data_IF_542185947992
#
_entry.id   IF_542185947992
#
_cell.length_a   1.000
_cell.length_b   1.000
_cell.length_c   1.000
_cell.angle_alpha   90.00
_cell.angle_beta   90.00
_cell.angle_gamma   90.00
#
_symmetry.space_group_name_H-M   'P 1'
#
loop_
_entity.id
_entity.type
_entity.pdbx_description
1 polymer ?
#
# COMPACT_ATOMS: atom_id res chain seq x y z
N UNK A 1 31.13 -2.68 -26.55
CA UNK A 1 30.62 -2.22 -24.77
C UNK A 1 29.52 -1.10 -24.86
N UNK A 2 28.64 -1.17 -25.93
CA UNK A 2 27.25 -0.53 -25.68
C UNK A 2 26.17 -1.23 -25.19
N UNK A 3 26.10 -2.63 -25.03
CA UNK A 3 25.00 -3.62 -25.04
C UNK A 3 24.25 -3.98 -23.02
N UNK A 4 25.71 -3.25 -22.44
CA UNK A 4 25.71 -3.39 -20.89
C UNK A 4 25.26 -2.17 -20.41
N UNK A 5 25.11 -1.17 -20.70
CA UNK A 5 24.56 0.29 -20.37
C UNK A 5 23.13 0.17 -21.15
N UNK A 6 22.60 -0.31 -21.96
CA UNK A 6 20.80 -0.32 -21.95
C UNK A 6 20.73 -1.80 -21.26
N UNK A 7 21.16 -2.54 -20.84
CA UNK A 7 21.00 -3.44 -19.76
C UNK A 7 20.29 -3.11 -18.23
N UNK A 8 20.98 -2.42 -17.55
CA UNK A 8 21.08 -1.43 -16.84
C UNK A 8 19.91 -0.48 -16.78
N UNK A 9 20.54 0.04 -17.73
CA UNK A 9 18.73 1.10 -18.02
C UNK A 9 17.55 0.47 -17.73
N UNK A 10 17.40 -0.59 -18.56
CA UNK A 10 15.98 -1.40 -18.53
C UNK A 10 15.73 -2.21 -16.97
N UNK A 11 16.44 -2.16 -16.30
CA UNK A 11 16.44 -3.29 -15.04
C UNK A 11 16.28 -1.11 -13.78
N UNK A 12 16.39 -0.84 -14.16
CA UNK A 12 16.41 0.51 -13.24
C UNK A 12 14.91 0.93 -14.15
N UNK A 13 14.48 1.03 -14.82
CA UNK A 13 13.26 1.34 -15.22
C UNK A 13 12.21 0.65 -15.18
N UNK A 14 12.67 -0.81 -15.06
CA UNK A 14 11.49 -2.02 -14.92
C UNK A 14 10.99 -1.61 -13.31
N UNK A 15 12.06 -1.75 -11.92
CA UNK A 15 12.39 -0.88 -10.73
C UNK A 15 11.46 0.03 -10.75
N UNK A 16 11.26 1.00 -11.02
CA UNK A 16 10.86 2.46 -11.04
C UNK A 16 9.51 1.65 -11.33
N UNK A 17 9.03 1.48 -12.53
CA UNK A 17 7.80 1.14 -13.11
C UNK A 17 7.30 -0.24 -11.90
N UNK A 18 7.66 -0.91 -11.28
CA UNK A 18 7.23 -2.03 -10.15
C UNK A 18 6.94 -1.01 -8.69
N UNK A 19 7.72 -0.14 -8.73
CA UNK A 19 7.69 0.87 -7.68
C UNK A 19 6.03 1.89 -7.44
N UNK A 20 5.62 1.42 -8.44
CA UNK A 20 4.35 2.79 -8.45
C UNK A 20 3.00 1.99 -8.19
N UNK A 21 2.26 1.02 -8.92
CA UNK A 21 1.31 0.76 -8.73
C UNK A 21 0.91 -0.41 -7.51
N UNK A 22 1.23 0.13 -6.64
CA UNK A 22 0.66 -0.52 -5.40
C UNK A 22 -0.84 -0.18 -5.02
N UNK A 23 -1.52 -1.29 -5.24
CA UNK A 23 -3.76 -0.85 -4.92
C UNK A 23 -3.88 -2.17 -4.23
N UNK A 24 -4.48 -0.86 -3.00
CA UNK A 24 -5.16 -2.05 -1.56
C UNK A 24 -6.77 -1.21 -1.61
N UNK A 25 -7.26 -2.74 -1.47
CA UNK A 25 -8.73 -2.45 -0.65
C UNK A 25 -8.59 -2.42 0.75
N UNK A 26 -9.73 -1.44 1.24
CA UNK A 26 -9.47 -1.54 2.89
C UNK A 26 -11.00 -1.20 3.04
N UNK A 27 -11.09 -2.50 4.03
CA UNK A 27 -12.59 -1.84 4.45
C UNK A 27 -12.20 -1.32 6.39
N UNK A 28 -13.08 -0.24 5.82
CA UNK A 28 -13.31 0.63 7.31
C UNK A 28 -14.42 0.15 7.87
N UNK A 29 -14.57 -0.45 9.25
CA UNK A 29 -15.47 -0.79 10.62
C UNK A 29 -15.40 0.29 11.40
N UNK A 30 -16.29 1.62 11.90
CA UNK A 30 -16.54 2.32 12.49
C UNK A 30 -17.57 1.94 13.23
N UNK A 31 -18.39 0.81 13.48
CA UNK A 31 -19.26 0.47 14.50
C UNK A 31 -20.00 -0.47 13.49
N UNK A 32 -21.23 -1.20 14.30
CA UNK A 32 -21.81 -1.86 13.89
C UNK A 32 -23.06 -2.04 12.32
N UNK A 33 -23.08 -0.38 12.42
CA UNK A 33 -23.84 -0.18 11.23
C UNK A 33 -23.37 0.80 10.22
N UNK A 34 -21.98 1.16 10.62
CA UNK A 34 -21.49 2.01 9.60
C UNK A 34 -19.84 1.67 9.17
N UNK A 35 -19.46 0.95 7.92
CA UNK A 35 -18.94 0.56 7.33
C UNK A 35 -18.34 0.94 5.96
N UNK A 36 -17.40 1.18 5.65
CA UNK A 36 -17.08 1.77 4.30
C UNK A 36 -15.74 0.94 3.43
N UNK A 37 -15.62 0.39 1.91
CA UNK A 37 -14.91 0.21 1.42
C UNK A 37 -14.06 1.55 0.77
N UNK A 38 -12.45 1.29 0.60
CA UNK A 38 -11.67 2.23 -0.44
C UNK A 38 -10.98 1.47 -1.16
N UNK A 39 -10.92 1.86 -2.18
CA UNK A 39 -9.72 1.73 -3.30
C UNK A 39 -8.55 2.61 -2.97
N UNK A 40 -7.53 2.26 -2.35
CA UNK A 40 -6.71 3.32 -2.87
C UNK A 40 -5.47 3.35 -3.91
N UNK A 41 -5.00 3.65 -4.93
CA UNK A 41 -3.95 3.52 -5.45
C UNK A 41 -2.60 4.16 -5.16
N UNK A 42 -1.65 3.94 -4.61
CA UNK A 42 -0.48 4.31 -4.22
C UNK A 42 0.21 5.72 -5.49
N UNK A 43 -0.56 5.13 -6.68
CA UNK A 43 0.05 6.26 -7.70
C UNK A 43 -0.50 7.40 -7.39
N UNK A 44 -1.23 7.35 -7.00
CA UNK A 44 -2.32 8.86 -6.79
C UNK A 44 -1.72 9.90 -5.82
N UNK A 45 -0.98 9.00 -5.30
CA UNK A 45 0.16 9.93 -3.52
C UNK A 45 1.56 10.40 -3.95
N UNK A 46 1.99 11.44 -3.21
CA UNK A 46 3.42 11.70 -3.43
C UNK A 46 4.50 10.88 -2.58
N UNK A 47 3.67 10.51 -1.41
CA UNK A 47 4.73 9.55 -0.40
C UNK A 47 4.00 8.41 -0.39
N UNK A 48 4.62 7.13 0.27
CA UNK A 48 4.55 5.87 0.47
C UNK A 48 3.85 5.92 1.46
N UNK A 49 2.34 4.95 1.26
CA UNK A 49 1.53 4.65 2.36
C UNK A 49 0.59 6.09 2.96
N UNK A 50 0.57 7.14 1.68
CA UNK A 50 0.16 8.75 2.67
C UNK A 50 -1.57 8.55 2.87
N UNK A 51 -2.25 7.47 2.38
CA UNK A 51 -3.60 7.09 3.02
C UNK A 51 -3.43 6.80 4.52
N UNK A 52 -2.81 5.78 4.67
CA UNK A 52 -2.88 4.86 5.89
C UNK A 52 -2.08 6.11 6.79
N UNK A 53 -0.93 6.90 6.42
CA UNK A 53 -0.28 8.12 7.62
C UNK A 53 -1.47 8.85 7.48
N UNK A 54 -1.79 9.12 6.78
CA UNK A 54 -3.23 10.18 7.39
C UNK A 54 -4.63 9.63 8.16
N UNK A 55 -4.12 7.89 8.41
CA UNK A 55 -5.10 7.60 8.82
C UNK A 55 -4.49 7.12 10.75
N UNK A 56 -3.76 7.98 10.80
CA UNK A 56 -3.36 7.39 12.14
C UNK A 56 -2.17 6.32 12.52
N UNK A 57 -2.06 5.61 11.39
CA UNK A 57 -1.54 4.39 11.37
C UNK A 57 0.39 4.46 11.97
N UNK A 58 0.30 3.74 12.79
CA UNK A 58 1.52 3.83 13.72
C UNK A 58 3.01 3.34 12.76
N UNK A 59 3.71 3.72 13.41
CA UNK A 59 5.10 3.70 12.74
C UNK A 59 5.20 1.58 12.15
N UNK A 60 5.36 1.37 13.30
CA UNK A 60 5.51 -0.45 13.92
C UNK A 60 4.01 -0.48 12.59
N UNK A 61 2.71 -0.10 12.38
CA UNK A 61 2.26 -0.84 11.93
C UNK A 61 2.48 -0.22 9.95
N UNK A 62 2.52 1.03 9.62
CA UNK A 62 3.20 0.83 8.50
C UNK A 62 4.24 0.43 7.90
N UNK A 63 4.84 -0.18 8.92
CA UNK A 63 6.15 -1.71 8.65
C UNK A 63 5.62 -2.58 7.97
N UNK A 64 4.76 -3.17 8.79
CA UNK A 64 3.92 -3.94 8.34
C UNK A 64 3.23 -4.13 7.22
N UNK A 65 2.41 -3.38 7.08
CA UNK A 65 1.85 -3.00 5.72
C UNK A 65 2.90 -3.04 4.67
N UNK A 66 4.30 -2.29 4.76
CA UNK A 66 5.30 -2.40 3.59
C UNK A 66 5.54 -3.76 3.49
N UNK A 67 6.01 -4.40 4.06
CA UNK A 67 6.06 -5.94 3.97
C UNK A 67 4.77 -6.77 3.81
N UNK A 68 3.59 -6.41 2.97
CA UNK A 68 2.36 -6.98 2.72
C UNK A 68 3.11 -7.54 1.56
N UNK A 69 2.44 -8.70 1.03
CA UNK A 69 2.13 -9.11 -0.57
C UNK A 69 1.26 -9.22 -1.23
N UNK A 70 1.14 -9.18 -2.48
CA UNK A 70 -0.16 -9.06 -3.10
C UNK A 70 -1.30 -10.66 -2.51
N UNK A 71 -2.26 -10.10 -2.22
CA UNK A 71 -3.52 -11.06 -1.80
C UNK A 71 -3.24 -11.32 -0.44
N UNK A 72 -2.37 -10.56 0.33
CA UNK A 72 -2.25 -10.76 1.73
C UNK A 72 -3.47 -9.65 2.55
N UNK A 73 -4.17 -10.32 3.75
CA UNK A 73 -5.09 -9.63 4.28
C UNK A 73 -4.40 -9.10 5.74
N UNK A 74 -4.57 -7.67 6.21
CA UNK A 74 -4.12 -7.48 7.26
C UNK A 74 -5.10 -6.62 8.06
N UNK A 75 -5.89 -7.04 8.98
CA UNK A 75 -6.78 -6.25 9.92
C UNK A 75 -5.75 -5.64 11.46
N UNK A 76 -5.77 -4.07 11.23
CA UNK A 76 -5.46 -3.55 12.42
C UNK A 76 -6.51 -2.62 13.03
N UNK A 77 -6.50 -2.88 14.21
CA UNK A 77 -7.28 -2.49 15.20
C UNK A 77 -6.59 -1.01 15.66
N UNK A 78 -6.89 0.06 15.82
CA UNK A 78 -7.11 1.31 16.85
C UNK A 78 -8.01 1.83 17.48
N UNK A 79 -7.98 2.43 18.11
CA UNK A 79 -9.03 3.68 18.81
C UNK A 79 -10.51 2.66 18.77
N UNK A 80 -11.05 3.00 18.13
CA UNK A 80 -12.69 2.65 18.13
C UNK A 80 -12.84 1.81 16.51
N UNK A 81 -11.86 1.90 15.85
CA UNK A 81 -11.91 1.45 14.44
C UNK A 81 -11.04 0.33 13.65
N UNK A 82 -11.60 -0.90 12.88
CA UNK A 82 -11.13 -1.68 12.44
C UNK A 82 -11.02 -1.45 11.38
N UNK A 83 -9.92 -1.14 10.54
CA UNK A 83 -9.55 -1.44 9.13
C UNK A 83 -8.60 -2.94 8.91
N UNK A 84 -9.54 -3.65 8.33
CA UNK A 84 -9.12 -4.39 7.08
C UNK A 84 -8.28 -4.07 5.68
N UNK A 85 -7.19 -4.58 5.68
CA UNK A 85 -6.33 -3.68 4.60
C UNK A 85 -5.69 -5.09 3.53
N UNK A 86 -6.22 -5.07 2.21
CA UNK A 86 -5.78 -6.21 1.17
C UNK A 86 -5.20 -5.43 0.21
N UNK A 87 -3.90 -6.38 0.28
CA UNK A 87 -3.03 -5.56 -1.16
C UNK A 87 -2.95 -6.55 -2.16
N UNK A 88 -3.77 -6.06 -3.49
CA UNK A 88 -4.73 -5.69 -4.52
C UNK A 88 -3.00 -6.14 -5.50
N UNK A 89 -2.41 -5.50 -5.79
CA UNK A 89 -1.19 -5.05 -6.34
C UNK A 89 0.18 -5.19 -6.27
#
# INVERSE_FOLDING_TARGET
MLNQIFSSAKKWLSELSEFQSRVWVVHVKESRFKDESFVICEDNFKEDLEWMRRRDYTQEMLELVEKMKPSQVRVFKFSHIEHQLMRVK
#
